data_IF_245640889518
#
_entry.id   IF_245640889518
#
_cell.length_a   1.000
_cell.length_b   1.000
_cell.length_c   1.000
_cell.angle_alpha   90.00
_cell.angle_beta   90.00
_cell.angle_gamma   90.00
#
_symmetry.space_group_name_H-M   'P 1'
#
loop_
_entity.id
_entity.type
_entity.pdbx_description
1 polymer ?
#
# COMPACT_ATOMS: atom_id res chain seq x y z
N UNK A 1 11.77 3.04 -3.97
CA UNK A 1 11.59 1.21 -4.21
C UNK A 1 12.73 0.19 -3.75
N UNK A 2 13.83 1.46 -3.11
CA UNK A 2 14.85 0.08 -2.80
C UNK A 2 14.64 -0.40 -1.63
N UNK A 3 13.46 0.10 -0.50
CA UNK A 3 13.06 -0.38 1.11
C UNK A 3 12.57 -1.50 0.44
N UNK A 4 12.07 -1.97 -0.89
CA UNK A 4 11.26 -3.45 -0.74
C UNK A 4 12.54 -4.56 -0.86
N UNK A 5 12.09 -6.00 -0.49
CA UNK A 5 12.66 -6.98 -1.01
C UNK A 5 12.89 -7.24 -2.50
N UNK A 6 13.21 -7.88 -2.99
CA UNK A 6 13.14 -8.04 -4.85
C UNK A 6 11.77 -9.20 -4.74
N UNK A 7 11.52 -9.80 -3.94
CA UNK A 7 10.28 -10.77 -4.08
C UNK A 7 9.61 -10.53 -3.36
N UNK A 8 9.49 -9.34 -2.59
CA UNK A 8 8.45 -8.50 -1.69
C UNK A 8 6.68 -8.34 -2.28
N UNK A 9 5.72 -8.40 -1.44
CA UNK A 9 4.46 -8.37 -2.00
C UNK A 9 3.80 -7.41 -1.20
N UNK A 10 3.25 -6.92 -2.42
CA UNK A 10 2.27 -5.41 -2.13
C UNK A 10 0.56 -6.15 -2.07
N UNK A 11 -0.31 -5.54 -1.31
CA UNK A 11 -1.68 -5.89 -1.41
C UNK A 11 -1.80 -4.97 -1.09
N UNK A 12 -2.19 -4.17 -2.50
CA UNK A 12 -3.22 -3.36 -2.39
C UNK A 12 -4.70 -3.73 -2.31
N UNK A 13 -5.45 -2.35 -2.24
CA UNK A 13 -7.00 -2.39 -2.32
C UNK A 13 -7.85 -2.42 -3.05
N UNK A 14 -8.40 -3.39 -4.35
CA UNK A 14 -9.59 -3.37 -4.98
C UNK A 14 -8.09 -3.80 -6.07
N UNK A 15 -6.97 -4.71 -5.91
CA UNK A 15 -6.78 -5.08 -6.94
C UNK A 15 -5.30 -6.34 -6.70
N UNK A 16 -5.48 -7.32 -7.31
CA UNK A 16 -4.25 -8.42 -6.80
C UNK A 16 -3.52 -8.30 -6.44
N UNK A 17 -2.40 -8.85 -5.61
CA UNK A 17 -1.47 -9.25 -5.12
C UNK A 17 -0.28 -9.06 -6.29
N UNK A 18 0.62 -7.66 -5.79
CA UNK A 18 1.96 -7.62 -6.81
C UNK A 18 3.31 -8.43 -6.19
N UNK A 19 3.30 -9.10 -6.83
CA UNK A 19 4.68 -9.72 -6.30
C UNK A 19 5.87 -9.07 -7.12
N UNK A 20 7.21 -8.84 -6.71
CA UNK A 20 8.21 -8.75 -6.91
C UNK A 20 8.41 -6.85 -7.26
N UNK A 21 9.59 -6.61 -7.56
CA UNK A 21 9.50 -4.67 -7.31
C UNK A 21 9.15 -4.43 -9.13
N UNK A 22 9.03 -5.07 -9.92
CA UNK A 22 8.74 -4.40 -11.01
C UNK A 22 7.08 -4.43 -10.92
N UNK A 23 6.37 -5.72 -10.86
CA UNK A 23 4.87 -5.59 -10.47
C UNK A 23 4.59 -4.39 -9.45
N UNK A 24 5.46 -4.18 -8.19
CA UNK A 24 5.05 -3.47 -7.48
C UNK A 24 4.92 -1.58 -7.61
N UNK A 25 6.25 -1.64 -8.70
CA UNK A 25 6.24 0.01 -9.10
C UNK A 25 5.12 0.10 -10.38
N UNK A 26 4.73 -1.24 -10.65
CA UNK A 26 3.54 -0.97 -11.57
C UNK A 26 2.14 -0.78 -11.00
N UNK A 27 2.02 -1.02 -10.19
CA UNK A 27 0.79 -0.54 -8.97
C UNK A 27 1.14 1.19 -8.56
N UNK A 28 1.84 1.68 -8.18
CA UNK A 28 2.30 2.56 -7.91
C UNK A 28 2.22 3.72 -8.86
N UNK A 29 2.69 3.15 -10.29
CA UNK A 29 2.60 4.33 -10.99
C UNK A 29 1.52 4.31 -11.62
N UNK A 30 0.50 3.15 -11.80
CA UNK A 30 -0.32 3.33 -12.61
C UNK A 30 -1.96 4.00 -11.77
N UNK A 31 -2.34 3.77 -10.90
CA UNK A 31 -3.84 3.74 -10.44
C UNK A 31 -3.79 4.46 -8.57
N UNK A 32 -2.62 4.41 -8.42
CA UNK A 32 -3.18 4.96 -6.49
C UNK A 32 -2.08 6.44 -6.41
N UNK A 33 -1.83 6.79 -7.14
CA UNK A 33 -1.03 8.42 -6.91
C UNK A 33 -0.64 8.87 -8.13
N UNK A 34 -1.61 9.73 -8.15
CA UNK A 34 -1.54 11.05 -9.74
C UNK A 34 0.07 11.35 -8.96
N UNK A 35 0.57 12.01 -10.12
CA UNK A 35 1.99 12.58 -9.87
C UNK A 35 1.86 13.94 -9.03
N UNK A 36 1.05 14.39 -9.01
CA UNK A 36 0.61 16.19 -8.46
C UNK A 36 -0.19 15.59 -6.83
N UNK A 37 -0.18 13.96 -6.74
CA UNK A 37 -0.82 13.69 -5.04
C UNK A 37 0.65 13.97 -3.92
N UNK A 38 -0.26 14.46 -3.12
CA UNK A 38 0.61 14.58 -1.65
C UNK A 38 0.22 13.26 -0.79
N UNK A 39 0.99 12.94 -0.04
CA UNK A 39 0.89 11.42 0.38
C UNK A 39 1.88 11.66 1.36
N UNK A 40 0.61 11.10 3.23
CA UNK A 40 1.62 11.71 3.73
C UNK A 40 0.97 10.37 4.97
N UNK A 41 1.63 9.70 5.48
CA UNK A 41 1.91 8.57 6.56
C UNK A 41 2.79 8.94 7.96
N UNK A 42 1.50 8.05 8.81
CA UNK A 42 1.70 8.32 10.10
C UNK A 42 2.20 6.75 10.62
N UNK A 43 3.06 6.67 11.59
CA UNK A 43 3.10 5.14 12.10
C UNK A 43 2.44 5.24 13.54
N UNK A 44 1.78 4.06 13.23
CA UNK A 44 1.04 4.39 14.88
C UNK A 44 1.75 2.87 15.80
N UNK A 45 2.25 2.24 15.50
CA UNK A 45 2.56 1.37 16.12
C UNK A 45 4.19 0.50 15.08
N UNK A 46 4.69 -0.01 16.26
CA UNK A 46 6.00 -0.65 15.51
C UNK A 46 6.99 -1.31 16.68
N UNK A 47 7.06 -3.04 16.20
CA UNK A 47 7.53 -3.90 17.15
C UNK A 47 8.13 -4.80 16.48
N UNK A 48 9.60 -4.76 16.83
CA UNK A 48 10.28 -6.20 16.46
C UNK A 48 10.71 -7.33 17.14
N UNK A 49 10.54 -8.34 16.22
CA UNK A 49 10.52 -9.74 17.11
C UNK A 49 11.43 -10.13 18.04
N UNK A 50 11.52 -10.51 18.94
CA UNK A 50 12.78 -10.94 20.15
C UNK A 50 13.93 -11.10 19.15
N UNK A 51 14.03 -11.86 18.34
CA UNK A 51 15.22 -12.63 17.18
C UNK A 51 15.66 -11.53 16.69
N UNK A 52 15.44 -9.99 16.49
CA UNK A 52 15.62 -9.43 16.17
C UNK A 52 16.17 -8.67 14.49
N UNK A 53 14.93 -9.80 13.67
CA UNK A 53 15.29 -9.62 12.52
C UNK A 53 14.06 -9.85 11.51
N UNK A 54 12.51 -9.60 12.55
CA UNK A 54 11.49 -9.30 11.60
C UNK A 54 10.69 -8.17 12.53
N UNK A 55 10.31 -7.60 12.03
CA UNK A 55 9.43 -6.24 12.39
C UNK A 55 8.52 -6.23 11.73
N UNK A 56 7.25 -5.35 12.62
CA UNK A 56 6.09 -5.38 12.09
C UNK A 56 5.42 -3.50 12.43
N UNK A 57 5.24 -2.95 11.41
CA UNK A 57 4.55 -1.38 11.62
C UNK A 57 3.17 -1.21 11.08
N UNK A 58 2.82 -1.01 12.08
CA UNK A 58 1.08 0.00 11.62
C UNK A 58 0.87 0.89 11.71
N UNK A 59 0.22 1.30 10.57
CA UNK A 59 0.24 2.91 10.58
C UNK A 59 -1.33 3.35 9.48
N UNK A 60 -1.28 4.31 9.36
CA UNK A 60 -2.49 5.63 8.89
C UNK A 60 -1.52 6.16 8.06
N UNK A 61 -2.36 6.08 6.54
CA UNK A 61 -1.67 6.93 5.39
C UNK A 61 -3.22 8.06 4.72
N UNK A 62 -2.88 9.22 3.95
CA UNK A 62 -3.34 10.14 3.66
C UNK A 62 -3.24 10.64 2.28
N UNK A 63 -4.36 10.40 1.24
CA UNK A 63 -3.49 11.05 -0.13
C UNK A 63 -4.53 12.05 -0.21
N UNK A 64 -4.11 13.06 -0.82
CA UNK A 64 -4.32 14.44 -1.01
C UNK A 64 -4.09 15.15 -2.24
N UNK A 65 -5.27 15.16 -3.18
CA UNK A 65 -4.96 15.41 -4.76
C UNK A 65 -4.29 17.32 -4.04
N UNK A 66 -3.43 17.54 -5.62
CA UNK A 66 -3.15 19.01 -5.20
C UNK A 66 -4.24 19.62 -5.75
N UNK A 67 -4.90 18.84 -7.53
CA UNK A 67 -5.74 19.65 -7.95
C UNK A 67 -6.66 19.13 -7.29
N UNK A 68 -7.94 20.00 -6.49
CA UNK A 68 -9.55 19.09 -6.09
C UNK A 68 -9.87 18.95 -7.37
N UNK A 69 -9.99 19.80 -8.39
CA UNK A 69 -10.78 19.92 -9.54
C UNK A 69 -10.58 18.64 -10.71
N UNK A 70 -9.68 17.91 -10.31
CA UNK A 70 -8.96 16.67 -10.70
C UNK A 70 -10.43 15.37 -10.51
N UNK A 71 -10.03 14.62 -11.35
CA UNK A 71 -10.63 13.05 -10.37
C UNK A 71 -10.15 13.06 -9.65
N UNK A 72 -8.91 12.63 -9.09
CA UNK A 72 -8.65 12.39 -8.18
C UNK A 72 -9.25 12.33 -6.97
N UNK A 73 -9.33 11.27 -6.41
CA UNK A 73 -10.19 11.97 -4.59
C UNK A 73 -9.19 11.71 -3.70
N UNK A 74 -9.91 12.61 -2.52
CA UNK A 74 -8.95 11.98 -1.26
C UNK A 74 -8.91 10.81 -1.03
N UNK A 75 -7.83 10.06 -0.69
CA UNK A 75 -8.44 8.55 0.27
C UNK A 75 -7.03 8.96 1.43
N UNK A 76 -7.93 7.91 2.48
CA UNK A 76 -7.13 7.52 3.80
C UNK A 76 -7.09 6.52 4.39
N UNK A 77 -6.33 5.82 4.84
CA UNK A 77 -6.58 4.05 5.48
C UNK A 77 -5.65 4.00 6.11
N UNK A 78 -5.59 2.77 6.30
CA UNK A 78 -4.17 1.95 7.35
C UNK A 78 -3.37 0.90 6.55
N UNK A 79 -2.22 0.88 7.42
CA UNK A 79 -1.55 -0.06 6.61
C UNK A 79 -0.92 -0.68 7.61
N UNK A 80 -0.53 -1.79 7.11
CA UNK A 80 0.68 -3.04 7.53
C UNK A 80 1.78 -3.37 7.04
N UNK A 81 3.35 -3.74 7.23
CA UNK A 81 3.97 -3.48 6.98
C UNK A 81 4.90 -4.51 7.65
N UNK A 82 5.61 -5.55 7.06
CA UNK A 82 6.33 -6.77 7.65
C UNK A 82 7.92 -6.37 7.00
N UNK A 83 8.95 -6.21 7.96
CA UNK A 83 9.97 -5.39 7.77
C UNK A 83 11.11 -6.81 7.82
N UNK A 84 11.99 -7.37 7.77
CA UNK A 84 12.58 -8.27 7.57
C UNK A 84 14.19 -7.45 7.51
N UNK A 85 15.13 -8.04 8.34
CA UNK A 85 16.73 -7.44 8.44
C UNK A 85 17.34 -8.31 7.72
N UNK A 86 17.97 -7.80 6.21
CA UNK A 86 18.76 -8.23 5.56
C UNK A 86 20.57 -8.68 6.15
N UNK A 87 21.01 -9.61 5.20
CA UNK A 87 22.39 -9.86 5.44
C UNK A 87 23.25 -9.17 5.93
N UNK A 88 22.75 -7.99 4.79
CA UNK A 88 23.86 -6.54 4.99
C UNK A 88 23.78 -5.92 6.47
N UNK A 89 22.47 -6.06 6.78
CA UNK A 89 22.07 -5.19 8.10
C UNK A 89 21.17 -4.30 8.12
N UNK A 90 20.89 -4.51 6.73
CA UNK A 90 19.74 -3.15 6.06
C UNK A 90 17.49 -4.02 6.67
N UNK A 91 17.55 -2.83 6.95
CA UNK A 91 16.06 -3.41 6.83
C UNK A 91 15.40 -3.16 5.81
N UNK A 92 14.32 -4.22 5.39
CA UNK A 92 13.75 -4.00 4.08
C UNK A 92 12.08 -4.73 4.13
N UNK A 93 11.10 -3.99 3.34
CA UNK A 93 9.58 -4.13 3.54
C UNK A 93 9.77 -5.54 2.74
N UNK A 94 9.36 -6.94 3.26
CA UNK A 94 8.52 -8.28 2.81
C UNK A 94 6.94 -8.43 2.25
N UNK A 95 6.68 -7.81 2.81
CA UNK A 95 5.10 -7.21 2.56
C UNK A 95 4.48 -5.96 3.13
N UNK A 96 3.80 -5.55 2.52
CA UNK A 96 2.58 -4.56 2.77
C UNK A 96 1.46 -4.32 2.06
N UNK A 97 0.75 -4.35 2.98
CA UNK A 97 -0.75 -4.43 2.83
C UNK A 97 -1.34 -3.03 3.26
N UNK A 98 -2.42 -2.28 2.61
CA UNK A 98 -2.90 -1.41 3.15
C UNK A 98 -4.59 -1.43 2.15
N UNK A 99 -5.63 -0.81 2.73
CA UNK A 99 -6.88 -0.53 2.30
C UNK A 99 -7.51 0.89 3.49
N UNK A 100 -8.58 1.33 2.04
CA UNK A 100 -8.82 2.74 2.43
C UNK A 100 -10.05 2.37 3.37
N UNK A 101 -10.35 3.63 4.22
CA UNK A 101 -11.64 3.60 5.02
C UNK A 101 -12.46 4.47 4.28
N UNK A 102 -12.30 4.99 3.08
CA UNK A 102 -13.36 5.98 1.99
C UNK A 102 -14.31 4.20 1.33
N UNK A 103 -15.48 4.34 1.56
CA UNK A 103 -15.57 3.36 0.33
C UNK A 103 -16.10 3.50 -0.91
N UNK A 104 -15.35 2.67 -1.46
CA UNK A 104 -16.09 2.47 -2.59
C UNK A 104 -17.24 2.42 -3.23
N UNK A 105 -17.05 3.28 -4.57
CA UNK A 105 -18.60 3.76 -5.38
C UNK A 105 -19.04 2.15 -5.17
N UNK A 106 -20.73 2.08 -5.01
CA UNK A 106 -20.91 0.47 -5.28
C UNK A 106 -20.76 0.49 -6.72
N UNK A 107 -20.29 -0.65 -6.85
CA UNK A 107 -20.58 -1.41 -8.32
C UNK A 107 -21.79 -1.15 -9.03
N UNK A 108 -21.54 -0.94 -10.43
CA UNK A 108 -23.22 -1.09 -10.85
C UNK A 108 -23.89 -2.61 -10.77
N UNK A 109 -25.18 -2.95 -10.74
CA UNK A 109 -25.87 -4.00 -10.12
C UNK A 109 -25.35 -5.14 -11.31
N UNK A 110 -25.49 -5.96 -11.39
CA UNK A 110 -24.18 -6.80 -12.50
C UNK A 110 -25.46 -7.13 -13.29
N UNK A 111 -25.17 -6.79 -14.59
CA UNK A 111 -26.75 -7.38 -15.44
C UNK A 111 -26.53 -8.61 -15.38
N UNK A 112 -27.67 -9.19 -14.93
CA UNK A 112 -27.70 -10.10 -14.52
C UNK A 112 -27.23 -11.08 -14.16
N UNK A 113 -27.31 -11.07 -13.59
CA UNK A 113 -26.93 -12.51 -12.81
C UNK A 113 -27.77 -12.72 -12.51
N UNK A 114 -27.98 -13.16 -13.41
CA UNK A 114 -29.18 -14.02 -13.39
C UNK A 114 -28.91 -15.01 -13.05
N UNK A 115 -28.86 -15.18 -12.69
CA UNK A 115 -29.69 -15.59 -12.38
C UNK A 115 -29.59 -16.30 -12.28
#
# INVERSE_FOLDING_TARGET
MSYYTDDASLLPPNAPIATGKQAIRAVWASSLLSPDAAVSWEVTKAEVARSGELAYVVGVYQITPKNPKGKALEDRGKLVEVWKKQADGKWKVVADIFNSDVPSPAPPPPAEKKK
#
